data_IF_982086480750
#
_entry.id   IF_982086480750
#
_cell.length_a   1.000
_cell.length_b   1.000
_cell.length_c   1.000
_cell.angle_alpha   90.00
_cell.angle_beta   90.00
_cell.angle_gamma   90.00
#
_symmetry.space_group_name_H-M   'P 1'
#
loop_
_entity.id
_entity.type
_entity.pdbx_description
1 polymer ?
#
# COMPACT_ATOMS: atom_id res chain seq x y z
N UNK A 1 -6.06 -38.71 -14.20
CA UNK A 1 -5.20 -37.80 -14.05
C UNK A 1 -5.30 -36.76 -13.50
N UNK A 2 -4.83 -36.33 -12.31
CA UNK A 2 -5.20 -35.52 -11.44
C UNK A 2 -5.22 -34.33 -11.94
N UNK A 3 -6.27 -33.13 -12.50
CA UNK A 3 -6.20 -31.87 -12.22
C UNK A 3 -5.44 -31.12 -10.88
N UNK A 4 -4.46 -30.62 -11.19
CA UNK A 4 -3.63 -29.48 -10.13
C UNK A 4 -4.50 -28.38 -10.08
N UNK A 5 -5.13 -28.59 -8.85
CA UNK A 5 -5.60 -27.59 -8.42
C UNK A 5 -4.50 -26.19 -8.39
N UNK A 6 -4.49 -25.55 -9.39
CA UNK A 6 -3.80 -23.94 -9.14
C UNK A 6 -4.13 -24.24 -7.84
N UNK A 7 -3.43 -23.67 -7.12
CA UNK A 7 -3.46 -23.04 -5.27
C UNK A 7 -3.38 -22.08 -5.56
N UNK A 8 -4.60 -21.07 -4.94
CA UNK A 8 -4.54 -20.06 -5.54
C UNK A 8 -3.74 -19.10 -4.79
N UNK A 9 -3.38 -17.63 -5.35
CA UNK A 9 -2.61 -17.18 -4.67
C UNK A 9 -2.29 -17.00 -3.83
N UNK A 10 -1.87 -17.39 -2.49
CA UNK A 10 -1.93 -16.23 -1.33
C UNK A 10 -0.89 -15.46 -0.89
N UNK A 11 -1.58 -14.17 -1.11
CA UNK A 11 -1.08 -12.95 -0.50
C UNK A 11 -0.19 -13.35 0.96
N UNK A 12 0.66 -13.39 1.26
CA UNK A 12 1.24 -13.45 2.56
C UNK A 12 1.77 -12.31 2.99
N UNK A 13 2.36 -11.43 1.67
CA UNK A 13 2.85 -10.48 2.47
C UNK A 13 2.35 -9.42 2.09
N UNK A 14 2.10 -7.86 3.03
CA UNK A 14 1.40 -7.17 2.71
C UNK A 14 1.02 -5.95 3.67
N UNK A 15 0.36 -4.73 3.71
CA UNK A 15 0.38 -3.70 4.35
C UNK A 15 -0.93 -2.70 3.98
N UNK A 16 -1.69 -2.67 5.48
CA UNK A 16 -3.13 -1.98 4.71
C UNK A 16 -2.65 -0.91 5.65
N UNK A 17 -3.43 0.40 5.26
CA UNK A 17 -3.20 1.80 5.77
C UNK A 17 -4.56 2.14 5.79
N UNK A 18 -5.38 2.40 7.25
CA UNK A 18 -6.69 3.02 7.41
C UNK A 18 -6.79 3.57 7.80
N UNK A 19 -7.75 4.98 7.39
CA UNK A 19 -8.24 5.89 7.52
C UNK A 19 -9.73 5.92 8.10
N UNK A 20 -10.03 6.05 8.75
CA UNK A 20 -11.76 6.80 9.18
C UNK A 20 -11.51 8.33 8.64
N UNK A 21 -13.29 8.17 7.60
CA UNK A 21 -13.65 9.48 7.21
C UNK A 21 -14.60 9.83 7.96
N UNK A 22 -15.05 11.31 7.99
CA UNK A 22 -15.71 12.17 8.90
C UNK A 22 -16.11 11.92 10.18
N UNK A 23 -15.14 10.97 10.63
CA UNK A 23 -14.58 11.06 12.17
C UNK A 23 -13.69 12.18 12.88
N UNK A 24 -14.15 13.08 13.39
CA UNK A 24 -13.36 14.57 13.88
C UNK A 24 -12.27 13.66 14.63
N UNK A 25 -12.19 12.45 15.06
CA UNK A 25 -10.99 12.25 15.71
C UNK A 25 -9.95 11.17 15.00
N UNK A 26 -10.27 10.83 13.71
CA UNK A 26 -9.58 9.76 12.75
C UNK A 26 -8.18 10.99 12.83
N UNK A 27 -7.50 11.21 13.45
CA UNK A 27 -6.12 12.00 12.77
C UNK A 27 -4.72 11.48 12.12
N UNK A 28 -4.93 9.93 12.76
CA UNK A 28 -3.77 9.20 12.21
C UNK A 28 -4.00 7.63 11.31
N UNK A 29 -3.47 7.16 10.41
CA UNK A 29 -3.39 6.16 10.05
C UNK A 29 -3.03 4.46 10.51
N UNK A 30 -3.89 3.85 10.44
CA UNK A 30 -4.04 2.68 11.42
C UNK A 30 -3.01 1.21 10.36
N UNK A 31 -1.96 1.03 11.18
CA UNK A 31 -1.15 0.04 9.81
C UNK A 31 -1.93 -0.91 10.42
N UNK A 32 -1.84 -2.09 9.80
CA UNK A 32 -2.04 -3.74 10.07
C UNK A 32 -1.25 -4.18 8.62
N UNK A 33 -0.92 -5.47 9.00
CA UNK A 33 -0.73 -6.59 8.26
C UNK A 33 -1.72 -7.17 7.46
N UNK A 34 -1.54 -7.63 6.04
CA UNK A 34 -2.56 -8.00 4.85
C UNK A 34 -3.35 -9.18 5.61
N UNK A 35 -2.61 -9.91 6.26
CA UNK A 35 -2.77 -11.35 6.81
C UNK A 35 -3.71 -11.28 7.89
N UNK A 36 -3.67 -10.13 8.91
CA UNK A 36 -4.68 -9.97 9.69
C UNK A 36 -5.75 -9.35 9.34
N UNK A 37 -6.82 -10.06 9.83
CA UNK A 37 -8.55 -9.57 8.82
C UNK A 37 -8.98 -8.51 9.37
N UNK A 38 -9.22 -7.79 8.14
CA UNK A 38 -9.58 -6.92 8.17
C UNK A 38 -11.38 -7.03 8.49
N UNK A 39 -11.91 -6.39 9.60
CA UNK A 39 -13.27 -6.04 10.08
C UNK A 39 -14.47 -5.73 8.67
N UNK A 40 -13.81 -5.11 7.77
CA UNK A 40 -14.61 -4.56 6.69
C UNK A 40 -15.06 -4.97 5.65
N UNK A 41 -14.07 -5.80 4.95
CA UNK A 41 -13.90 -6.98 3.59
C UNK A 41 -12.97 -7.61 3.71
N UNK A 42 -13.47 -9.00 3.09
CA UNK A 42 -11.94 -9.79 2.63
C UNK A 42 -11.38 -9.28 1.19
N UNK A 43 -10.15 -9.67 0.99
CA UNK A 43 -9.44 -9.52 -0.49
C UNK A 43 -9.44 -10.74 -0.74
N UNK A 44 -9.70 -10.87 -2.24
CA UNK A 44 -9.08 -12.54 -2.60
C UNK A 44 -8.89 -12.05 -4.33
N UNK A 45 -7.69 -13.40 -4.67
CA UNK A 45 -7.83 -13.13 -6.38
C UNK A 45 -7.66 -14.10 -6.93
N UNK A 46 -8.78 -14.02 -8.07
CA UNK A 46 -8.91 -15.06 -8.83
C UNK A 46 -9.25 -14.68 -9.97
N UNK A 47 -8.47 -15.76 -10.90
CA UNK A 47 -8.67 -15.35 -12.86
C UNK A 47 -7.91 -14.11 -13.51
N UNK A 48 -6.96 -13.47 -12.46
CA UNK A 48 -6.58 -12.23 -12.89
C UNK A 48 -7.40 -10.96 -12.29
N UNK A 49 -8.60 -11.29 -11.58
CA UNK A 49 -9.41 -10.58 -10.70
C UNK A 49 -9.06 -10.21 -9.22
N UNK A 50 -9.50 -8.78 -8.66
CA UNK A 50 -9.30 -9.02 -7.51
C UNK A 50 -10.78 -8.90 -6.71
N UNK A 51 -11.04 -9.63 -5.97
CA UNK A 51 -12.59 -9.76 -5.48
C UNK A 51 -12.00 -8.78 -4.16
N UNK A 52 -13.48 -8.17 -4.07
CA UNK A 52 -13.37 -7.55 -2.41
C UNK A 52 -14.76 -7.43 -1.82
N UNK A 53 -14.83 -8.76 -0.66
CA UNK A 53 -16.14 -8.79 -0.57
C UNK A 53 -16.32 -8.35 0.78
N UNK A 54 -17.01 -7.50 1.04
CA UNK A 54 -17.58 -6.90 2.42
C UNK A 54 -17.98 -7.79 3.19
N UNK A 55 -17.78 -7.63 4.50
CA UNK A 55 -18.02 -7.93 5.68
C UNK A 55 -19.23 -7.74 6.27
N UNK A 56 -20.78 -8.00 5.83
CA UNK A 56 -21.65 -7.62 6.36
C UNK A 56 -21.64 -7.27 8.11
N UNK A 57 -22.45 -5.83 8.79
CA UNK A 57 -22.50 -5.67 9.61
C UNK A 57 -23.24 -7.07 10.88
N UNK A 58 -23.33 -7.35 11.69
CA UNK A 58 -24.06 -8.06 12.98
C UNK A 58 -24.22 -7.65 13.39
N UNK A 59 -24.56 -6.18 14.01
CA UNK A 59 -25.41 -5.82 15.21
C UNK A 59 -27.15 -5.73 15.34
N UNK A 60 -28.01 -6.45 14.40
CA UNK A 60 -29.23 -7.21 14.89
C UNK A 60 -30.32 -6.05 14.18
N UNK A 61 -29.73 -5.13 14.14
CA UNK A 61 -30.90 -3.41 13.64
C UNK A 61 -30.70 -4.26 11.74
N UNK A 62 -32.00 -4.37 11.73
CA UNK A 62 -31.57 -4.00 9.97
C UNK A 62 -31.45 -3.09 9.13
N UNK A 63 -31.60 -1.63 9.98
CA UNK A 63 -31.12 -0.78 8.95
C UNK A 63 -29.38 -0.54 9.17
N UNK A 64 -28.98 -1.12 9.99
CA UNK A 64 -27.31 -1.01 9.68
C UNK A 64 -26.60 -1.99 8.45
N UNK A 65 -25.88 -1.46 7.86
CA UNK A 65 -25.15 -1.68 7.01
C UNK A 65 -23.88 -1.16 6.21
N UNK A 66 -22.99 -2.41 6.11
CA UNK A 66 -21.63 -1.69 4.88
C UNK A 66 -21.56 -2.11 3.68
N UNK A 67 -21.09 -1.01 2.98
CA UNK A 67 -20.88 -1.48 1.41
C UNK A 67 -19.68 -0.70 0.92
N UNK A 68 -19.31 -1.70 -0.20
CA UNK A 68 -18.18 -1.26 -1.07
C UNK A 68 -18.89 0.36 -1.64
N UNK A 69 -17.94 1.32 -1.60
CA UNK A 69 -18.21 2.14 -1.97
C UNK A 69 -17.21 2.82 -2.99
N UNK A 70 -16.15 2.29 -3.29
CA UNK A 70 -15.30 2.39 -4.22
C UNK A 70 -14.27 1.53 -4.49
N UNK A 71 -12.99 1.31 -5.77
CA UNK A 71 -12.25 0.46 -6.01
C UNK A 71 -11.28 1.32 -6.46
N UNK A 72 -9.82 1.02 -6.36
CA UNK A 72 -8.98 1.56 -7.20
C UNK A 72 -7.77 0.29 -6.97
N UNK A 73 -7.83 -0.85 -7.46
CA UNK A 73 -6.66 -1.58 -7.25
C UNK A 73 -5.96 -2.44 -8.40
N UNK A 74 -4.72 -1.79 -8.21
CA UNK A 74 -3.73 -3.07 -9.42
C UNK A 74 -3.51 -3.78 -9.61
N UNK A 75 -3.27 -4.76 -10.10
CA UNK A 75 -2.10 -6.13 -10.37
C UNK A 75 -0.78 -5.76 -10.66
N UNK A 76 -0.03 -6.36 -10.01
CA UNK A 76 1.40 -6.13 -10.36
C UNK A 76 1.75 -7.76 -10.89
N UNK A 77 2.22 -7.64 -12.48
CA UNK A 77 2.43 -8.64 -13.09
C UNK A 77 3.77 -8.79 -13.59
N UNK A 78 4.52 -10.29 -13.56
CA UNK A 78 5.78 -10.50 -14.23
C UNK A 78 5.85 -10.42 -15.16
N UNK A 79 7.01 -10.42 -16.00
CA UNK A 79 7.51 -10.80 -17.33
C UNK A 79 6.84 -11.85 -18.02
N UNK A 80 6.16 -12.72 -17.64
CA UNK A 80 5.32 -13.33 -18.14
C UNK A 80 3.50 -13.37 -18.05
N UNK A 81 3.63 -11.89 -17.60
CA UNK A 81 1.85 -11.81 -16.97
C UNK A 81 1.32 -12.29 -16.19
N UNK A 82 2.34 -12.94 -15.45
CA UNK A 82 1.84 -13.72 -14.16
C UNK A 82 1.33 -12.90 -12.86
N UNK A 83 -0.16 -12.89 -12.44
CA UNK A 83 -0.17 -12.19 -10.98
C UNK A 83 0.92 -12.35 -9.66
N UNK A 84 1.70 -11.31 -9.50
CA UNK A 84 2.58 -11.35 -7.96
C UNK A 84 2.21 -10.59 -7.07
N UNK A 85 1.23 -9.65 -7.36
CA UNK A 85 0.20 -8.88 -6.28
C UNK A 85 -0.24 -7.63 -6.48
N UNK A 86 -0.77 -7.07 -5.82
CA UNK A 86 -1.88 -6.06 -6.19
C UNK A 86 -1.66 -4.48 -5.27
N UNK A 87 -1.69 -3.67 -5.68
CA UNK A 87 -2.06 -2.35 -4.52
C UNK A 87 -2.73 -1.44 -5.08
N UNK A 88 -3.29 -0.76 -3.99
CA UNK A 88 -4.24 0.53 -4.33
C UNK A 88 -5.09 0.92 -3.52
N UNK A 89 -5.96 1.43 -3.29
CA UNK A 89 -7.43 1.74 -2.28
C UNK A 89 -8.81 0.80 -2.06
N UNK A 90 -9.19 1.03 -0.91
CA UNK A 90 -10.51 0.46 -1.23
C UNK A 90 -11.41 1.43 0.07
N UNK A 91 -12.25 1.80 -0.79
CA UNK A 91 -13.38 2.70 -0.01
C UNK A 91 -14.45 2.25 0.40
N UNK A 92 -14.74 2.01 1.80
CA UNK A 92 -15.92 1.45 2.82
C UNK A 92 -16.45 2.73 2.90
N UNK A 93 -18.37 2.11 3.10
CA UNK A 93 -18.83 2.80 3.48
C UNK A 93 -20.07 2.53 4.69
N UNK A 94 -20.21 2.93 5.84
CA UNK A 94 -20.43 2.15 7.30
C UNK A 94 -21.95 3.45 8.12
N UNK A 95 -23.00 2.57 7.88
CA UNK A 95 -23.90 2.74 8.55
C UNK A 95 -24.32 2.00 10.00
N UNK A 96 -24.01 2.51 11.24
CA UNK A 96 -24.19 1.39 12.26
C UNK A 96 -24.65 2.12 13.55
N UNK A 97 -25.93 1.38 13.88
CA UNK A 97 -26.40 1.65 15.19
C UNK A 97 -25.59 1.25 16.58
N UNK A 98 -25.17 2.23 17.34
CA UNK A 98 -23.84 1.98 18.29
C UNK A 98 -24.95 1.48 19.64
N UNK A 99 -24.65 0.49 20.28
CA UNK A 99 -25.37 -0.16 21.19
C UNK A 99 -25.34 1.00 22.63
N UNK A 100 -24.37 2.17 22.59
CA UNK A 100 -24.37 3.15 23.57
C UNK A 100 -24.94 4.20 23.16
N UNK A 101 -26.05 4.48 23.24
CA UNK A 101 -26.47 5.92 23.45
C UNK A 101 -26.44 7.20 22.55
N UNK A 102 -25.47 7.19 21.60
CA UNK A 102 -25.23 8.31 21.08
C UNK A 102 -25.90 8.68 19.88
N UNK A 103 -26.55 7.19 19.19
CA UNK A 103 -27.86 7.60 18.10
C UNK A 103 -27.00 6.67 16.59
N UNK A 104 -27.35 6.81 15.77
CA UNK A 104 -26.50 6.31 14.52
C UNK A 104 -25.32 6.74 13.56
N UNK A 105 -24.40 6.54 13.65
CA UNK A 105 -22.95 6.85 13.15
C UNK A 105 -22.91 6.32 11.10
N UNK A 106 -22.43 7.33 10.78
CA UNK A 106 -22.08 7.29 9.72
C UNK A 106 -20.38 7.69 9.55
N UNK A 107 -19.75 6.89 9.04
CA UNK A 107 -18.06 6.90 8.39
C UNK A 107 -17.83 6.34 7.37
N UNK A 108 -16.85 7.03 6.47
CA UNK A 108 -16.34 6.63 5.43
C UNK A 108 -15.22 5.82 6.01
N UNK A 109 -14.37 4.78 5.54
CA UNK A 109 -13.56 4.03 5.20
C UNK A 109 -12.51 3.91 4.31
N UNK A 110 -10.90 4.42 4.24
CA UNK A 110 -10.43 4.80 3.12
C UNK A 110 -9.10 3.41 3.46
N UNK A 111 -8.88 2.36 2.95
CA UNK A 111 -7.90 1.31 2.87
C UNK A 111 -7.15 1.46 2.14
N UNK A 112 -5.75 1.91 2.31
CA UNK A 112 -4.62 2.07 1.43
C UNK A 112 -3.82 0.66 1.59
N UNK A 113 -3.66 -0.38 0.35
CA UNK A 113 -3.14 -2.09 0.53
C UNK A 113 -2.14 -1.89 -0.18
N UNK A 114 -1.08 -2.72 0.12
CA UNK A 114 -0.05 -3.71 -0.60
C UNK A 114 -0.43 -4.38 -0.24
N UNK A 115 -0.43 -5.49 -1.12
CA UNK A 115 -0.52 -7.41 -1.00
C UNK A 115 0.33 -8.21 -2.21
N UNK A 116 1.29 -8.95 -1.55
CA UNK A 116 2.18 -9.70 -2.34
C UNK A 116 2.52 -11.14 -2.25
N UNK A 117 2.82 -12.20 -2.87
CA UNK A 117 3.06 -13.45 -3.03
C UNK A 117 4.88 -13.62 -2.25
N UNK A 118 4.78 -13.51 -1.03
CA UNK A 118 5.91 -13.77 -0.31
C UNK A 118 7.08 -14.81 -1.16
N UNK A 119 6.75 -15.61 -1.77
CA UNK A 119 7.26 -16.41 -2.59
C UNK A 119 8.52 -15.81 -3.96
N UNK A 120 7.77 -14.81 -4.41
CA UNK A 120 8.20 -14.28 -5.47
C UNK A 120 8.68 -13.50 -4.92
N UNK A 121 9.31 -13.22 -3.71
CA UNK A 121 9.91 -11.78 -3.04
C UNK A 121 11.82 -12.48 -3.70
N UNK A 122 12.25 -11.47 -4.59
CA UNK A 122 13.48 -11.65 -4.82
C UNK A 122 14.19 -10.53 -5.05
N UNK A 123 15.99 -10.69 -4.04
CA UNK A 123 16.96 -9.72 -4.49
C UNK A 123 16.74 -9.51 -6.05
N UNK A 124 17.12 -8.57 -6.55
CA UNK A 124 17.20 -8.48 -8.38
C UNK A 124 17.91 -8.50 -8.24
N UNK A 125 18.88 -9.12 -9.57
CA UNK A 125 20.13 -9.42 -10.31
C UNK A 125 20.94 -9.14 -10.41
N UNK A 126 19.85 -7.55 -11.70
CA UNK A 126 20.74 -6.69 -12.37
C UNK A 126 20.21 -5.09 -11.76
N UNK A 127 21.14 -4.44 -11.98
CA UNK A 127 20.95 -2.79 -11.40
C UNK A 127 19.66 -2.22 -12.39
N UNK A 128 18.48 -1.40 -12.27
CA UNK A 128 17.72 -1.22 -12.78
C UNK A 128 16.72 -0.17 -12.37
N UNK A 129 15.83 0.88 -13.19
CA UNK A 129 14.86 1.70 -13.03
C UNK A 129 13.66 1.40 -12.62
N UNK A 130 12.82 1.39 -11.71
CA UNK A 130 12.03 1.18 -11.66
C UNK A 130 10.14 2.84 -11.48
N UNK A 131 9.40 2.31 -11.98
CA UNK A 131 8.53 3.19 -12.21
C UNK A 131 7.02 3.04 -11.86
N UNK A 132 6.12 3.74 -11.12
CA UNK A 132 5.26 3.30 -10.49
C UNK A 132 4.19 4.55 -10.06
N UNK A 133 3.52 3.99 -9.39
CA UNK A 133 2.38 4.98 -8.60
C UNK A 133 2.33 4.58 -7.14
N UNK A 134 2.00 5.73 -6.36
CA UNK A 134 1.90 5.91 -4.94
C UNK A 134 0.61 6.47 -4.43
N UNK A 135 0.15 5.57 -3.97
CA UNK A 135 -1.38 6.21 -3.53
C UNK A 135 -2.02 6.23 -1.92
N UNK A 136 -1.85 7.65 -1.27
CA UNK A 136 -1.72 7.85 -0.16
C UNK A 136 -2.49 9.06 0.25
N UNK A 137 -2.55 9.22 1.90
CA UNK A 137 -3.02 10.06 2.55
C UNK A 137 -2.32 10.76 2.70
N UNK A 138 -2.68 12.42 2.97
CA UNK A 138 -1.13 13.33 3.65
C UNK A 138 -2.46 14.47 3.95
N UNK A 139 -2.47 14.78 5.18
CA UNK A 139 -3.00 15.81 6.01
C UNK A 139 -4.27 15.94 5.58
N UNK A 140 -4.88 14.53 6.34
CA UNK A 140 -6.61 13.94 6.10
C UNK A 140 -7.05 14.40 4.70
N UNK A 141 -6.32 14.61 3.67
CA UNK A 141 -6.99 14.19 2.47
C UNK A 141 -6.67 13.03 1.72
N UNK A 142 -7.68 11.90 2.23
CA UNK A 142 -7.18 10.85 1.65
C UNK A 142 -7.58 11.05 0.13
N UNK A 143 -7.29 9.66 -0.74
CA UNK A 143 -7.23 9.29 -2.01
C UNK A 143 -6.22 10.23 -2.93
N UNK A 144 -5.06 10.60 -2.54
CA UNK A 144 -4.12 11.18 -3.27
C UNK A 144 -3.24 10.16 -4.04
N UNK A 145 -2.58 10.57 -5.38
CA UNK A 145 -1.90 9.62 -6.02
C UNK A 145 -0.40 10.43 -6.36
N UNK A 146 0.73 9.90 -6.59
CA UNK A 146 2.22 10.50 -6.89
C UNK A 146 2.64 9.34 -7.90
N UNK A 147 3.89 10.32 -8.49
CA UNK A 147 4.81 9.19 -9.23
C UNK A 147 5.77 8.52 -8.30
N UNK A 148 6.19 7.31 -8.43
CA UNK A 148 7.16 6.83 -7.65
C UNK A 148 8.16 6.34 -8.69
N UNK A 149 9.97 7.00 -8.66
CA UNK A 149 10.92 6.49 -9.37
C UNK A 149 11.90 6.22 -8.42
N UNK A 150 12.08 4.46 -7.99
CA UNK A 150 13.54 4.40 -8.00
C UNK A 150 14.28 3.57 -8.68
N UNK A 151 15.44 2.96 -8.56
CA UNK A 151 16.45 2.86 -8.98
C UNK A 151 17.16 1.61 -7.78
N UNK A 152 17.59 0.88 -8.36
CA UNK A 152 18.36 -0.57 -7.20
C UNK A 152 19.57 -0.60 -8.29
N UNK A 153 21.03 -0.60 -7.65
CA UNK A 153 21.80 -0.27 -7.90
C UNK A 153 22.80 -1.24 -6.84
N UNK A 154 23.87 -2.40 -6.79
CA UNK A 154 24.67 -2.95 -5.94
C UNK A 154 23.94 -2.80 -3.99
N UNK A 155 22.97 -3.57 -4.60
CA UNK A 155 21.84 -3.19 -3.33
C UNK A 155 21.27 -2.26 -2.41
N UNK A 156 21.16 -1.11 -3.40
CA UNK A 156 21.17 0.25 -2.74
C UNK A 156 19.99 0.36 -3.57
N UNK A 157 18.86 1.33 -2.94
CA UNK A 157 17.87 2.11 -3.49
C UNK A 157 17.82 3.20 -3.80
N UNK A 158 17.59 3.78 -4.39
CA UNK A 158 17.94 5.29 -4.48
C UNK A 158 16.34 6.27 -5.61
N UNK A 159 16.02 7.08 -5.40
CA UNK A 159 14.95 7.39 -6.15
C UNK A 159 13.91 8.71 -5.28
N UNK A 160 12.81 8.56 -5.76
CA UNK A 160 12.05 9.88 -5.58
C UNK A 160 10.35 9.77 -5.76
N UNK A 161 9.63 10.18 -4.86
CA UNK A 161 8.33 10.15 -4.92
C UNK A 161 7.78 11.76 -5.21
N UNK A 162 6.89 12.15 -6.45
CA UNK A 162 6.66 12.87 -7.03
C UNK A 162 5.53 13.38 -7.07
N UNK A 163 4.34 14.20 -6.54
CA UNK A 163 3.31 14.90 -6.68
C UNK A 163 3.50 16.19 -7.29
N UNK A 164 2.64 16.26 -8.17
CA UNK A 164 2.79 17.66 -9.37
C UNK A 164 2.07 18.42 -8.68
N UNK A 165 0.93 17.98 -8.22
CA UNK A 165 -0.28 18.89 -7.73
C UNK A 165 -0.05 19.32 -6.29
N UNK A 166 0.74 18.44 -5.50
CA UNK A 166 0.93 18.53 -3.71
C UNK A 166 2.95 18.69 -3.82
N UNK A 167 3.31 19.90 -4.65
CA UNK A 167 4.88 19.64 -4.28
C UNK A 167 5.44 19.39 -3.29
N UNK A 168 4.91 20.09 -2.04
CA UNK A 168 5.42 20.35 -0.83
C UNK A 168 5.52 18.06 0.04
N UNK A 169 4.19 17.64 -0.57
CA UNK A 169 4.63 16.31 -0.24
C UNK A 169 5.78 15.64 -1.16
N UNK A 170 6.65 15.88 -2.17
CA UNK A 170 7.61 15.22 -2.65
C UNK A 170 9.00 15.09 -1.81
N UNK A 171 9.16 13.75 -1.75
CA UNK A 171 9.98 13.33 -0.75
C UNK A 171 11.17 12.83 -1.95
N UNK A 172 12.22 12.31 -1.25
CA UNK A 172 13.30 11.42 -1.70
C UNK A 172 14.39 10.40 -1.45
N UNK A 173 14.67 9.57 -1.46
CA UNK A 173 15.64 8.59 -0.24
C UNK A 173 16.63 9.30 -0.11
N UNK A 174 17.09 9.13 1.25
CA UNK A 174 18.30 9.56 2.38
C UNK A 174 19.47 9.09 1.18
N UNK A 175 20.08 9.36 0.63
CA UNK A 175 21.23 8.60 0.35
C UNK A 175 22.40 8.75 0.91
N UNK A 176 22.15 9.72 1.89
CA UNK A 176 23.23 10.06 3.14
C UNK A 176 23.37 9.14 4.30
N UNK A 177 22.15 8.21 4.73
CA UNK A 177 21.70 6.90 5.46
C UNK A 177 22.30 6.09 5.18
N UNK A 178 22.96 5.22 5.70
CA UNK A 178 23.29 3.90 5.01
C UNK A 178 22.30 3.02 5.24
N UNK A 179 21.76 2.52 4.11
CA UNK A 179 20.38 1.35 3.71
C UNK A 179 20.82 0.43 2.87
N UNK A 180 20.64 -1.15 2.73
CA UNK A 180 21.11 -2.16 1.93
C UNK A 180 19.48 -2.49 1.78
N UNK A 181 19.44 -3.30 0.33
CA UNK A 181 18.26 -4.15 -0.02
C UNK A 181 18.65 -5.52 0.71
N UNK A 182 18.13 -5.94 1.43
CA UNK A 182 18.35 -7.20 2.67
C UNK A 182 18.31 -8.61 1.17
N UNK A 183 18.88 -9.44 1.50
CA UNK A 183 19.51 -10.80 0.91
C UNK A 183 17.86 -11.36 0.28
N UNK A 184 16.52 -11.65 0.89
CA UNK A 184 15.69 -11.80 0.63
C UNK A 184 14.67 -10.46 -0.65
N UNK A 185 15.12 -9.21 -0.90
CA UNK A 185 15.14 -8.61 -1.33
C UNK A 185 14.60 -7.27 -0.82
N UNK A 186 13.98 -7.75 0.72
CA UNK A 186 13.08 -5.97 1.46
C UNK A 186 14.27 -5.04 1.43
N UNK A 187 13.28 -3.74 1.88
CA UNK A 187 14.43 -2.95 1.85
C UNK A 187 13.65 -1.87 2.85
N UNK A 188 14.47 -1.34 3.63
CA UNK A 188 13.78 -0.05 4.56
C UNK A 188 14.63 1.02 4.34
N UNK A 189 13.98 1.98 4.55
CA UNK A 189 14.96 3.85 3.85
C UNK A 189 14.05 4.83 4.28
N UNK A 190 14.98 5.48 5.02
CA UNK A 190 14.64 7.14 5.21
C UNK A 190 14.53 8.26 4.30
N UNK A 191 13.06 8.84 4.49
CA UNK A 191 12.65 9.94 2.99
C UNK A 191 13.08 11.10 3.87
N UNK A 192 13.36 12.21 2.82
CA UNK A 192 13.67 13.75 2.79
C UNK A 192 13.33 14.31 1.90
N UNK A 193 13.15 16.06 2.15
CA UNK A 193 12.34 16.76 1.07
C UNK A 193 12.81 16.90 -0.07
N UNK A 194 12.34 16.54 -1.35
CA UNK A 194 12.90 16.51 -2.65
C UNK A 194 13.19 17.89 -3.27
N UNK A 195 12.49 18.78 -2.58
CA UNK A 195 12.40 20.35 -3.15
C UNK A 195 13.65 21.04 -2.65
N UNK A 196 13.97 21.01 -1.25
CA UNK A 196 15.29 21.65 -0.77
C UNK A 196 16.56 20.99 -0.66
N UNK A 197 17.49 20.83 -1.67
CA UNK A 197 18.35 19.71 -1.38
C UNK A 197 19.18 20.22 -0.16
N UNK A 198 19.27 20.90 0.87
CA UNK A 198 19.83 21.09 2.34
C UNK A 198 18.89 20.59 3.13
N UNK A 199 17.93 20.43 2.79
CA UNK A 199 16.36 19.26 3.62
C UNK A 199 17.28 18.06 4.12
N UNK A 200 17.32 18.11 5.89
CA UNK A 200 18.16 17.03 6.25
C UNK A 200 17.22 16.58 7.04
N UNK A 201 16.02 17.16 7.49
CA UNK A 201 14.88 16.52 7.86
C UNK A 201 13.91 15.16 7.78
N UNK A 202 14.50 14.34 8.15
CA UNK A 202 13.87 13.15 7.38
C UNK A 202 12.14 13.02 8.25
N UNK A 203 11.20 12.99 6.93
CA UNK A 203 10.06 13.18 6.94
C UNK A 203 9.68 11.54 7.09
N UNK A 204 9.91 10.71 6.80
CA UNK A 204 9.32 9.32 6.83
C UNK A 204 10.23 8.24 6.33
N UNK A 205 9.32 6.92 6.25
CA UNK A 205 10.09 5.79 5.66
C UNK A 205 9.36 4.83 4.80
N UNK A 206 10.08 4.47 3.69
CA UNK A 206 9.88 3.73 2.75
C UNK A 206 10.29 2.45 2.83
N UNK A 207 9.03 1.39 3.22
CA UNK A 207 9.51 0.58 3.31
C UNK A 207 8.76 -0.90 2.16
N UNK A 208 9.46 -1.53 1.61
CA UNK A 208 9.12 -2.54 0.24
C UNK A 208 10.01 -3.34 0.07
N UNK A 209 9.58 -4.19 -0.80
CA UNK A 209 10.43 -5.53 -1.41
C UNK A 209 10.22 -5.54 -2.93
N UNK A 210 11.28 -6.38 -3.37
CA UNK A 210 10.98 -6.76 -4.88
C UNK A 210 10.90 -7.85 -4.88
N UNK A 211 10.44 -8.01 -6.00
CA UNK A 211 9.36 -9.16 -6.42
C UNK A 211 9.12 -9.82 -8.10
N UNK A 212 9.19 -10.70 -8.33
CA UNK A 212 8.90 -11.68 -9.51
C UNK A 212 10.44 -12.35 -9.92
N UNK A 213 10.87 -13.38 -10.93
CA UNK A 213 11.56 -13.91 -10.80
C UNK A 213 13.02 -13.07 -10.92
N UNK A 214 12.97 -12.35 -11.53
CA UNK A 214 14.21 -11.51 -11.51
C UNK A 214 14.54 -9.90 -10.71
N UNK A 215 13.29 -9.60 -10.15
CA UNK A 215 13.08 -8.77 -9.05
C UNK A 215 12.46 -7.55 -9.64
N UNK A 216 11.49 -7.68 -11.05
CA UNK A 216 11.44 -6.65 -11.96
C UNK A 216 9.91 -5.83 -11.60
N UNK A 217 9.27 -6.16 -10.41
CA UNK A 217 8.70 -5.27 -9.48
C UNK A 217 8.79 -4.66 -8.24
N UNK A 218 8.34 -3.83 -8.07
CA UNK A 218 8.92 -3.38 -6.65
C UNK A 218 7.33 -2.10 -6.18
N UNK A 219 7.16 -3.06 -4.51
CA UNK A 219 6.20 -2.60 -3.83
C UNK A 219 6.25 -3.09 -2.47
N UNK A 220 5.39 -1.50 -1.78
CA UNK A 220 5.89 -1.64 -0.39
C UNK A 220 4.09 -0.06 0.08
N UNK A 221 4.90 0.18 1.32
CA UNK A 221 4.42 1.13 2.32
C UNK A 221 5.10 2.31 2.24
N UNK A 222 4.34 3.70 2.44
CA UNK A 222 5.76 4.90 2.98
C UNK A 222 4.28 5.15 4.03
N UNK A 223 4.91 6.13 4.85
CA UNK A 223 4.53 6.52 6.24
C UNK A 223 5.30 7.57 6.75
N UNK A 224 4.94 8.13 7.45
CA UNK A 224 5.30 9.33 8.11
C UNK A 224 6.10 8.95 9.49
N UNK A 225 7.28 9.82 9.80
CA UNK A 225 7.91 9.46 10.52
C UNK A 225 7.47 9.42 12.31
N UNK A 226 6.81 10.36 12.70
CA UNK A 226 6.62 10.04 14.16
C UNK A 226 5.41 10.36 14.34
N UNK A 227 3.99 10.33 13.53
CA UNK A 227 2.90 11.03 14.27
C UNK A 227 1.60 10.32 12.97
N UNK A 228 1.94 9.64 11.90
CA UNK A 228 0.87 8.47 11.21
C UNK A 228 0.11 9.28 10.40
N UNK A 229 0.45 11.27 10.42
CA UNK A 229 -0.05 12.07 9.72
C UNK A 229 -0.38 11.55 8.56
N UNK A 230 0.62 11.30 7.89
CA UNK A 230 0.49 10.41 6.12
C UNK A 230 1.06 9.36 5.94
N UNK A 231 0.38 8.49 5.12
CA UNK A 231 1.20 7.29 4.20
C UNK A 231 0.14 6.78 3.11
N UNK A 232 0.82 5.72 2.62
CA UNK A 232 0.46 5.59 1.29
C UNK A 232 0.99 3.86 1.03
N UNK A 233 1.11 3.62 -0.42
CA UNK A 233 0.89 1.86 -0.83
C UNK A 233 1.46 2.35 -2.20
N UNK A 234 2.44 1.71 -2.43
CA UNK A 234 3.08 1.95 -4.19
C UNK A 234 3.47 0.13 -4.85
N UNK A 235 3.09 0.65 -5.61
CA UNK A 235 3.74 -0.77 -6.70
C UNK A 235 4.42 0.35 -8.28
N UNK A 236 5.71 -0.53 -8.19
CA UNK A 236 6.23 -0.28 -9.96
C UNK A 236 6.31 -1.50 -10.56
N UNK A 237 7.21 -1.46 -11.64
CA UNK A 237 7.50 -2.10 -12.24
C UNK A 237 9.26 -1.71 -13.18
N UNK A 238 10.14 -2.92 -13.04
CA UNK A 238 11.35 -2.15 -13.75
C UNK A 238 10.94 -1.99 -15.33
N UNK A 239 11.78 -0.91 -15.89
CA UNK A 239 11.84 -0.71 -17.08
C UNK A 239 12.85 -0.90 -17.82
N UNK A 240 12.91 -1.74 -19.22
CA UNK A 240 13.57 -2.28 -20.05
C UNK A 240 14.75 -1.16 -20.53
#
# INVERSE_FOLDING_TARGET
>A
MSEKTRSESQYTEGTVLTRTIDDTDSEYLYKINVQNNNDAYTLSMKEDEIIVDIIPLNTGDSADYRKLAARNLNILRDKEGKAVGFYGLVETYTWETIRNLSGKERYGRMDYIVAMNGDEKQLPSVAGNYTGKLYYDHNQAPGKEADISLRYEDRKVTGTIIDRDCPDFSLKIDTRESHNVEKDGSFLTALVGSKNPADQKMHGYIDGGFYGRDGEIVAGSVHSRDDNSWGGVFGGERQD
#
